data_IF_908629400534
#
_entry.id   IF_908629400534
#
_cell.length_a   1.000
_cell.length_b   1.000
_cell.length_c   1.000
_cell.angle_alpha   90.00
_cell.angle_beta   90.00
_cell.angle_gamma   90.00
#
_symmetry.space_group_name_H-M   'P 1'
#
loop_
_entity.id
_entity.type
_entity.pdbx_description
1 polymer ?
#
# COMPACT_ATOMS: atom_id res chain seq x y z
N UNK A 1 -26.21 7.26 -9.60
CA UNK A 1 -25.13 6.30 -10.35
C UNK A 1 -24.85 6.53 -8.41
N UNK A 2 -23.55 5.16 -7.77
CA UNK A 2 -23.44 5.59 -6.91
C UNK A 2 -22.22 4.99 -7.17
N UNK A 3 -21.21 5.84 -7.60
CA UNK A 3 -19.92 5.15 -7.49
C UNK A 3 -19.27 4.29 -6.55
N UNK A 4 -18.67 3.28 -6.52
CA UNK A 4 -17.76 2.68 -5.51
C UNK A 4 -16.68 3.61 -5.67
N UNK A 5 -15.89 3.50 -4.36
CA UNK A 5 -14.59 4.40 -4.23
C UNK A 5 -13.73 3.65 -2.65
N UNK A 6 -12.51 4.49 -2.59
CA UNK A 6 -11.74 4.34 -1.77
C UNK A 6 -11.30 5.62 -1.62
N UNK A 7 -11.17 6.05 -0.21
CA UNK A 7 -10.71 7.47 0.07
C UNK A 7 -9.53 7.19 0.67
N UNK A 8 -8.24 7.92 -0.16
CA UNK A 8 -6.63 7.69 -0.12
C UNK A 8 -6.21 9.19 0.29
N UNK A 9 -5.29 8.99 1.28
CA UNK A 9 -4.57 10.31 1.83
C UNK A 9 -3.35 9.60 2.27
N UNK A 10 -2.08 11.24 2.04
CA UNK A 10 -0.79 11.21 2.52
C UNK A 10 -0.87 11.42 3.63
N UNK A 11 -1.31 11.91 4.63
CA UNK A 11 -1.25 12.46 6.18
C UNK A 11 -1.93 11.01 6.94
N UNK A 12 -1.26 10.73 8.04
CA UNK A 12 -1.23 9.89 8.62
C UNK A 12 -2.35 10.06 9.69
N UNK A 13 -2.62 11.20 9.77
CA UNK A 13 -3.90 11.89 10.91
C UNK A 13 -4.92 11.63 10.45
N UNK A 14 -5.12 11.10 9.09
CA UNK A 14 -6.63 11.42 8.72
C UNK A 14 -7.00 8.97 8.88
N UNK A 15 -6.06 8.60 8.99
CA UNK A 15 -6.37 7.08 9.29
C UNK A 15 -6.87 6.62 9.77
N UNK A 16 -8.43 7.50 10.48
CA UNK A 16 -9.67 7.10 11.28
C UNK A 16 -10.71 7.55 9.87
N UNK A 17 -10.11 8.23 9.02
CA UNK A 17 -11.32 8.60 7.93
C UNK A 17 -11.28 8.08 6.46
N UNK A 18 -9.83 7.99 6.30
CA UNK A 18 -9.79 6.93 5.00
C UNK A 18 -9.80 5.52 4.86
N UNK A 19 -9.32 5.54 3.74
CA UNK A 19 -9.35 3.38 4.04
C UNK A 19 -7.61 3.65 3.28
N UNK A 20 -7.09 4.17 3.04
CA UNK A 20 -5.56 3.65 2.23
C UNK A 20 -5.03 5.08 2.64
N UNK A 21 -3.72 4.82 3.56
CA UNK A 21 -3.12 5.73 3.74
C UNK A 21 -1.69 5.49 3.03
N UNK A 22 -1.17 6.39 1.84
CA UNK A 22 0.01 6.16 1.47
C UNK A 22 1.18 7.09 1.82
N UNK A 23 2.26 6.01 1.82
CA UNK A 23 3.67 6.48 2.75
C UNK A 23 4.81 6.27 1.74
N UNK A 24 5.79 7.54 1.77
CA UNK A 24 7.45 7.96 1.02
C UNK A 24 8.13 6.63 1.65
N UNK A 25 8.37 7.01 2.93
CA UNK A 25 9.39 6.96 4.06
C UNK A 25 9.00 5.73 5.09
N UNK A 26 8.62 4.43 5.18
CA UNK A 26 8.42 3.86 6.30
C UNK A 26 9.15 4.37 7.80
N UNK A 27 10.26 4.24 7.54
CA UNK A 27 11.40 4.79 8.85
C UNK A 27 11.31 5.87 9.37
N UNK A 28 10.71 6.97 8.20
CA UNK A 28 10.37 8.39 9.28
C UNK A 28 8.78 8.25 9.56
N UNK A 29 8.15 7.51 9.42
CA UNK A 29 6.92 7.63 9.88
C UNK A 29 6.30 6.99 10.44
N UNK A 30 6.98 5.82 10.85
CA UNK A 30 6.58 4.19 11.53
C UNK A 30 5.97 4.34 13.10
N UNK A 31 6.45 5.08 13.64
CA UNK A 31 5.94 5.51 15.21
C UNK A 31 4.95 6.70 15.12
N UNK A 32 4.26 7.58 14.24
CA UNK A 32 3.14 7.63 13.80
C UNK A 32 2.32 6.81 13.49
N UNK A 33 2.84 5.54 12.25
CA UNK A 33 1.69 4.77 12.10
C UNK A 33 1.23 4.13 13.40
N UNK A 34 2.19 3.64 13.85
CA UNK A 34 2.20 2.33 15.04
C UNK A 34 0.98 3.26 16.09
N UNK A 35 0.74 4.14 16.25
CA UNK A 35 0.01 5.45 17.00
C UNK A 35 -1.45 5.19 16.43
N UNK A 36 -1.16 5.93 15.03
CA UNK A 36 -2.88 6.26 14.24
C UNK A 36 -3.25 5.30 13.57
N UNK A 37 -2.85 4.22 13.14
CA UNK A 37 -3.25 2.66 12.08
C UNK A 37 -4.01 1.46 12.91
N UNK A 38 -5.31 2.04 12.59
CA UNK A 38 -6.04 0.83 12.86
C UNK A 38 -6.36 -0.51 11.99
N UNK A 39 -6.50 -1.45 12.41
CA UNK A 39 -7.09 -2.48 12.04
C UNK A 39 -8.13 -2.09 10.51
N UNK A 40 -7.31 -3.10 9.53
CA UNK A 40 -7.77 -3.32 8.31
C UNK A 40 -7.42 -1.96 7.03
N UNK A 41 -6.73 -0.93 7.68
CA UNK A 41 -6.54 0.03 7.22
C UNK A 41 -5.34 -0.15 5.83
N UNK A 42 -5.35 0.38 4.90
CA UNK A 42 -4.39 0.26 3.92
C UNK A 42 -3.23 1.11 3.95
N UNK A 43 -2.13 0.34 3.68
CA UNK A 43 -0.75 1.05 3.61
C UNK A 43 -0.45 1.26 2.56
N UNK A 44 -0.48 2.22 1.63
CA UNK A 44 0.26 1.75 -0.08
C UNK A 44 2.00 2.48 0.31
N UNK A 45 2.47 2.10 -0.41
CA UNK A 45 4.05 2.43 -1.19
C UNK A 45 3.90 2.40 -2.58
N UNK A 46 4.51 3.18 -3.46
CA UNK A 46 4.25 2.94 -4.99
C UNK A 46 5.98 2.95 -5.57
N UNK A 47 5.78 2.26 -6.51
CA UNK A 47 7.08 2.20 -7.44
C UNK A 47 7.79 3.48 -8.00
N UNK A 48 6.66 4.77 -8.13
CA UNK A 48 7.19 5.72 -8.35
C UNK A 48 7.91 6.75 -7.90
N UNK A 49 7.78 6.40 -6.43
CA UNK A 49 8.47 7.07 -5.56
C UNK A 49 10.16 6.55 -5.25
N UNK A 50 9.75 5.83 -6.18
CA UNK A 50 11.72 5.47 -6.32
C UNK A 50 12.41 4.75 -7.52
N UNK A 51 11.67 4.84 -8.88
CA UNK A 51 11.93 4.84 -9.96
C UNK A 51 13.18 5.70 -10.56
N UNK A 52 13.29 6.47 -10.09
CA UNK A 52 14.60 7.95 -10.63
C UNK A 52 15.77 7.68 -9.25
N UNK A 53 15.70 6.59 -8.38
CA UNK A 53 16.41 6.79 -7.49
C UNK A 53 17.79 5.93 -7.82
N UNK A 54 18.86 6.26 -6.77
CA UNK A 54 20.11 5.48 -6.64
C UNK A 54 19.70 3.70 -6.66
N UNK A 55 20.87 2.91 -6.59
CA UNK A 55 20.61 1.64 -6.17
C UNK A 55 20.30 1.40 -4.90
N UNK A 56 21.32 1.98 -3.83
CA UNK A 56 21.41 2.07 -2.71
C UNK A 56 20.06 2.60 -2.18
N UNK A 57 19.18 3.14 -2.75
CA UNK A 57 18.05 3.75 -2.17
C UNK A 57 17.19 3.07 -2.55
N UNK A 58 16.95 2.42 -3.43
CA UNK A 58 16.34 1.10 -3.92
C UNK A 58 15.92 0.15 -3.06
N UNK A 59 17.37 -0.17 -2.59
CA UNK A 59 17.61 -1.03 -1.85
C UNK A 59 17.15 -0.80 -0.41
N UNK A 60 17.28 0.43 -0.01
CA UNK A 60 16.72 0.99 1.35
C UNK A 60 14.96 0.68 1.05
N UNK A 61 14.62 1.23 -0.14
CA UNK A 61 13.11 1.04 -0.17
C UNK A 61 12.46 -0.33 -0.06
N UNK A 62 13.17 -1.22 -0.69
CA UNK A 62 12.97 -2.76 -0.56
C UNK A 62 13.36 -3.55 0.75
N UNK A 63 13.89 -2.88 1.61
CA UNK A 63 13.69 -3.35 3.09
C UNK A 63 13.03 -2.34 4.08
N UNK A 64 12.76 -1.38 3.71
CA UNK A 64 11.55 -0.76 4.45
C UNK A 64 10.41 -1.27 3.84
N UNK A 65 10.15 -1.66 2.26
CA UNK A 65 8.98 -2.24 1.88
C UNK A 65 8.73 -4.26 3.10
N UNK A 66 9.56 -4.60 3.26
CA UNK A 66 9.48 -5.74 4.28
C UNK A 66 9.51 -5.51 5.34
N UNK A 67 10.05 -4.58 6.20
CA UNK A 67 9.36 -4.27 7.70
C UNK A 67 8.00 -3.41 7.44
N UNK A 68 8.06 -2.61 6.58
CA UNK A 68 6.29 -2.67 6.48
C UNK A 68 5.68 -3.88 6.53
N UNK A 69 5.47 -4.99 5.54
CA UNK A 69 4.58 -6.00 5.23
C UNK A 69 4.37 -6.16 6.97
N UNK A 70 5.95 -7.26 7.71
CA UNK A 70 5.48 -7.52 8.78
C UNK A 70 4.41 -6.39 9.89
N UNK A 71 4.97 -5.21 9.63
CA UNK A 71 4.14 -4.17 10.47
C UNK A 71 2.81 -4.41 10.44
N UNK A 72 2.13 -4.72 8.98
CA UNK A 72 0.87 -4.69 8.13
C UNK A 72 -0.05 -6.16 8.74
N UNK A 73 1.02 -6.84 8.86
CA UNK A 73 0.86 -8.43 9.47
C UNK A 73 0.47 -8.16 10.82
N UNK A 74 1.36 -7.42 11.62
CA UNK A 74 1.05 -7.29 13.23
C UNK A 74 0.05 -6.36 13.85
N UNK A 75 -0.49 -5.21 12.60
CA UNK A 75 -1.64 -4.45 12.64
C UNK A 75 -2.48 -4.76 12.35
N UNK A 76 -2.68 -5.99 11.69
CA UNK A 76 -3.78 -6.57 10.91
C UNK A 76 -4.14 -4.94 9.95
N UNK A 77 -2.87 -4.01 9.23
CA UNK A 77 -3.28 -3.26 7.77
C UNK A 77 -2.97 -4.57 6.80
N UNK A 78 -3.34 -3.77 5.44
CA UNK A 78 -3.64 -4.66 4.05
C UNK A 78 -2.29 -3.77 3.67
N UNK A 79 -1.23 -4.15 3.16
CA UNK A 79 -0.02 -3.92 2.46
C UNK A 79 -0.87 -3.58 1.00
N UNK A 80 -0.37 -2.45 0.60
CA UNK A 80 -0.23 -2.20 -0.74
C UNK A 80 1.06 -1.59 -1.86
N UNK A 81 0.87 -2.14 -2.96
CA UNK A 81 1.94 -1.96 -3.93
C UNK A 81 1.51 -1.32 -5.10
N UNK A 82 1.73 -0.42 -4.98
CA UNK A 82 1.15 -0.18 -6.49
C UNK A 82 2.40 0.69 -7.58
N UNK A 83 1.55 1.13 -8.93
CA UNK A 83 2.76 1.95 -9.54
C UNK A 83 2.94 3.23 -9.10
N UNK A 84 1.81 3.92 -8.68
CA UNK A 84 1.75 5.15 -8.29
C UNK A 84 1.67 6.30 -9.52
N UNK A 85 1.41 6.02 -10.70
CA UNK A 85 1.64 6.30 -11.79
C UNK A 85 0.65 7.35 -12.30
N UNK A 86 1.18 8.40 -12.17
CA UNK A 86 0.09 9.73 -12.82
C UNK A 86 -0.20 9.65 -14.32
N UNK A 87 0.71 9.38 -15.36
CA UNK A 87 1.30 9.60 -16.31
C UNK A 87 1.67 7.77 -17.34
N UNK A 88 0.69 8.19 -18.26
CA UNK A 88 0.99 6.81 -18.92
C UNK A 88 2.02 5.85 -18.68
N UNK A 89 3.35 6.83 -19.01
CA UNK A 89 4.43 6.74 -19.55
C UNK A 89 5.16 6.14 -18.25
N UNK A 90 4.50 5.92 -17.12
CA UNK A 90 4.93 5.47 -15.60
C UNK A 90 4.19 4.24 -15.01
N UNK A 91 3.28 3.77 -15.71
CA UNK A 91 2.92 2.69 -15.62
C UNK A 91 3.99 1.62 -14.86
N UNK A 92 3.74 0.55 -14.61
CA UNK A 92 3.96 -0.79 -14.38
C UNK A 92 3.05 -2.18 -14.56
N UNK A 93 4.08 -2.93 -15.54
CA UNK A 93 3.05 -3.94 -15.55
C UNK A 93 3.03 -4.68 -14.80
N UNK A 94 1.83 -6.00 -14.28
CA UNK A 94 1.80 -6.82 -13.57
C UNK A 94 2.83 -7.73 -12.92
N UNK A 95 3.36 -7.89 -14.38
CA UNK A 95 4.58 -8.97 -13.91
C UNK A 95 6.06 -8.46 -13.47
N UNK A 96 6.12 -6.78 -13.63
CA UNK A 96 6.88 -6.25 -12.70
C UNK A 96 7.23 -5.92 -11.45
N UNK A 97 5.48 -5.69 -10.90
CA UNK A 97 4.60 -5.59 -9.41
C UNK A 97 5.32 -7.16 -9.00
N UNK A 98 4.72 -8.11 -9.41
CA UNK A 98 5.61 -9.91 -9.03
C UNK A 98 6.63 -9.54 -8.81
N UNK A 99 7.80 -9.20 -9.47
CA UNK A 99 9.21 -9.43 -9.96
C UNK A 99 9.93 -8.85 -8.22
N UNK A 100 9.11 -7.65 -8.00
CA UNK A 100 9.01 -6.81 -6.79
C UNK A 100 8.43 -7.15 -5.45
N UNK A 101 7.35 -7.57 -5.61
CA UNK A 101 6.65 -8.90 -4.36
C UNK A 101 7.65 -10.06 -3.97
N UNK A 102 8.24 -10.87 -5.56
CA UNK A 102 9.16 -11.79 -5.35
C UNK A 102 10.43 -11.57 -4.39
N UNK A 103 10.98 -10.40 -4.88
CA UNK A 103 11.67 -9.89 -4.13
C UNK A 103 12.12 -9.66 -2.77
N UNK A 104 11.00 -9.08 -1.83
CA UNK A 104 10.60 -8.85 -0.95
C UNK A 104 9.78 -10.18 -0.13
N UNK A 105 10.12 -11.01 -0.75
CA UNK A 105 9.66 -12.34 -0.27
C UNK A 105 8.02 -12.57 0.20
N UNK A 106 7.34 -12.11 -0.82
CA UNK A 106 5.99 -12.51 -0.92
C UNK A 106 5.40 -13.17 -2.49
N UNK A 107 4.99 -14.35 -2.03
CA UNK A 107 4.06 -14.94 -3.22
C UNK A 107 3.33 -14.34 -4.28
N UNK A 108 3.18 -14.03 -5.42
CA UNK A 108 2.21 -12.93 -5.86
C UNK A 108 0.77 -13.34 -6.08
N UNK A 109 0.65 -14.49 -6.18
CA UNK A 109 -0.79 -15.06 -6.16
C UNK A 109 -1.70 -14.44 -5.01
N UNK A 110 -0.90 -14.95 -4.03
CA UNK A 110 -1.66 -15.04 -2.31
C UNK A 110 -1.60 -13.45 -2.36
N UNK A 111 -0.63 -12.26 -2.53
CA UNK A 111 -0.66 -11.65 -2.62
C UNK A 111 -2.29 -10.48 -3.05
N UNK A 112 -2.24 -10.94 -4.74
CA UNK A 112 -3.62 -10.57 -5.06
C UNK A 112 -4.65 -10.52 -4.49
N UNK A 113 -4.94 -12.43 -4.16
CA UNK A 113 -6.17 -12.81 -3.69
C UNK A 113 -6.19 -12.30 -2.47
N UNK A 114 -5.25 -11.99 -1.95
CA UNK A 114 -5.44 -10.97 -0.47
C UNK A 114 -6.17 -9.84 -0.32
N UNK A 115 -5.17 -8.82 -1.65
CA UNK A 115 -5.79 -7.94 -1.88
C UNK A 115 -7.23 -7.10 -2.73
N UNK A 116 -7.57 -8.77 -3.44
CA UNK A 116 -8.52 -8.47 -4.09
C UNK A 116 -9.80 -8.20 -2.76
N UNK A 117 -9.78 -9.69 -2.17
CA UNK A 117 -10.65 -9.67 -1.17
C UNK A 117 -10.93 -8.44 0.31
N UNK A 118 -9.39 -7.94 0.18
CA UNK A 118 -9.70 -6.63 0.79
C UNK A 118 -10.17 -5.47 0.24
N UNK A 119 -10.52 -5.18 -0.91
CA UNK A 119 -10.90 -4.51 -1.92
C UNK A 119 -12.11 -4.70 -2.12
N UNK A 120 -12.65 -5.70 -2.13
CA UNK A 120 -13.85 -6.12 -1.67
C UNK A 120 -15.17 -5.66 -0.49
N UNK A 121 -14.49 -6.01 0.01
CA UNK A 121 -14.41 -5.42 1.84
C UNK A 121 -14.62 -4.85 1.84
N UNK A 122 -14.01 -3.63 1.19
CA UNK A 122 -14.05 -1.92 1.45
C UNK A 122 -14.82 -1.11 0.82
N UNK A 123 -14.84 -1.75 -0.12
CA UNK A 123 -16.21 -1.26 -1.05
C UNK A 123 -17.83 -1.77 -0.64
N UNK A 124 -17.91 -2.69 -0.50
CA UNK A 124 -19.56 -2.94 0.31
C UNK A 124 -19.67 -2.62 1.17
N UNK A 125 -18.42 -2.28 2.20
CA UNK A 125 -18.74 -1.04 3.58
C UNK A 125 -19.38 0.32 3.11
N UNK A 126 -19.10 0.63 1.71
CA UNK A 126 -19.20 1.89 1.58
C UNK A 126 -20.78 1.95 0.88
N UNK A 127 -21.15 0.80 0.03
CA UNK A 127 -22.70 0.95 -0.52
C UNK A 127 -23.40 0.14 0.48
N UNK A 128 -23.35 0.31 2.18
CA UNK A 128 -24.05 -0.06 2.92
C UNK A 128 -24.54 1.13 3.69
N UNK A 129 -23.43 2.31 3.80
CA UNK A 129 -23.73 3.25 4.69
C UNK A 129 -24.46 4.46 3.85
N UNK A 130 -24.58 4.81 2.19
CA UNK A 130 -25.27 5.43 2.03
C UNK A 130 -26.97 5.73 2.47
#
# INVERSE_FOLDING_TARGET
>A
MDFQYLVVSANIKDSSRVDIITIDNFRTVKDRLKKEAKSGLGIEITIDSVRNRSSPEIASWLQQAKELIKFCKMSRCQFILSSGAELPDRQVSGQSLDAVLRIIGIEPQSYWQELGRWLDSRLALRVTRC
#
